data_IF_668160549785
#
_entry.id   IF_668160549785
#
_cell.length_a   1.000
_cell.length_b   1.000
_cell.length_c   1.000
_cell.angle_alpha   90.00
_cell.angle_beta   90.00
_cell.angle_gamma   90.00
#
_symmetry.space_group_name_H-M   'P 1'
#
loop_
_entity.id
_entity.type
_entity.pdbx_description
1 polymer ?
#
# COMPACT_ATOMS: atom_id res chain seq x y z
N UNK A 1 2.32 4.16 19.77
CA UNK A 1 1.55 2.94 19.28
C UNK A 1 2.47 1.61 18.94
N UNK A 2 1.84 0.90 19.00
CA UNK A 2 3.05 -0.81 18.91
C UNK A 2 2.66 -1.09 17.43
N UNK A 3 3.97 -1.13 17.36
CA UNK A 3 4.36 -1.78 15.79
C UNK A 3 4.12 -3.14 15.83
N UNK A 4 3.41 -3.42 14.31
CA UNK A 4 3.01 -4.60 14.21
C UNK A 4 4.26 -5.60 13.32
N UNK A 5 5.75 -4.61 13.28
CA UNK A 5 6.40 -5.16 12.45
C UNK A 5 7.97 -5.10 13.33
N UNK A 6 8.32 -6.24 13.52
CA UNK A 6 10.32 -6.52 14.07
C UNK A 6 10.86 -5.16 12.89
N UNK A 7 12.21 -4.89 13.56
CA UNK A 7 13.29 -4.44 12.61
C UNK A 7 13.38 -4.80 11.59
N UNK A 8 13.44 -6.25 11.22
CA UNK A 8 14.02 -7.04 9.80
C UNK A 8 12.44 -6.52 9.15
N UNK A 9 10.89 -6.76 9.83
CA UNK A 9 10.36 -6.43 9.10
C UNK A 9 10.02 -5.05 7.96
N UNK A 10 10.63 -3.98 9.19
CA UNK A 10 10.40 -2.92 9.00
C UNK A 10 11.50 -2.41 7.88
N UNK A 11 12.90 -3.25 7.65
CA UNK A 11 13.73 -3.28 6.79
C UNK A 11 12.97 -3.60 5.23
N UNK A 12 12.43 -4.61 5.61
CA UNK A 12 11.98 -5.50 4.19
C UNK A 12 11.11 -4.32 3.38
N UNK A 13 10.07 -4.02 4.04
CA UNK A 13 9.27 -2.85 3.73
C UNK A 13 9.62 -1.47 3.10
N UNK A 14 10.84 -1.27 3.75
CA UNK A 14 11.74 -0.11 3.41
C UNK A 14 12.89 -0.27 1.94
N UNK A 15 13.16 -1.48 2.11
CA UNK A 15 13.99 -1.75 0.37
C UNK A 15 13.07 -1.65 -0.16
N UNK A 16 13.65 -1.40 -1.73
CA UNK A 16 13.02 -0.90 -3.09
C UNK A 16 12.67 -2.21 -3.46
N UNK A 17 11.36 -2.77 -3.74
CA UNK A 17 10.51 -3.37 -4.04
C UNK A 17 9.19 -3.23 -4.35
N UNK A 18 8.89 -3.44 -5.55
CA UNK A 18 7.39 -3.90 -5.89
C UNK A 18 6.50 -4.51 -4.98
N UNK A 19 5.30 -4.63 -4.89
CA UNK A 19 3.98 -5.73 -4.37
C UNK A 19 2.81 -5.74 -4.94
N UNK A 20 2.25 -5.99 -4.76
CA UNK A 20 0.69 -6.40 -5.09
C UNK A 20 -0.26 -5.62 -4.38
N UNK A 21 -1.22 -5.01 -4.79
CA UNK A 21 -2.46 -4.80 -4.26
C UNK A 21 -3.79 -5.50 -4.54
N UNK A 22 -4.34 -6.30 -3.99
CA UNK A 22 -5.56 -6.39 -3.80
C UNK A 22 -6.71 -5.86 -3.62
N UNK A 23 -7.80 -6.02 -4.42
CA UNK A 23 -8.70 -4.96 -3.83
C UNK A 23 -10.09 -5.91 -4.42
N UNK A 24 -11.19 -5.92 -3.84
CA UNK A 24 -12.58 -6.41 -4.60
C UNK A 24 -13.36 -5.94 -5.86
N UNK A 25 -13.31 -6.24 -6.65
CA UNK A 25 -14.45 -5.90 -8.00
C UNK A 25 -15.71 -5.92 -7.82
N UNK A 26 -16.54 -5.02 -8.35
CA UNK A 26 -17.58 -4.73 -8.18
C UNK A 26 -18.65 -6.35 -8.18
N UNK A 27 -18.25 -7.59 -8.69
CA UNK A 27 -18.61 -8.64 -8.75
C UNK A 27 -18.23 -9.72 -7.98
N UNK A 28 -17.37 -9.26 -7.20
CA UNK A 28 -16.93 -9.96 -6.25
C UNK A 28 -15.87 -10.91 -6.35
N UNK A 29 -15.15 -10.49 -7.44
CA UNK A 29 -13.40 -11.09 -8.07
C UNK A 29 -12.90 -10.37 -7.23
N UNK A 30 -11.68 -10.87 -7.45
CA UNK A 30 -10.36 -10.40 -6.81
C UNK A 30 -9.51 -9.32 -7.65
N UNK A 31 -9.45 -8.37 -7.52
CA UNK A 31 -8.43 -7.56 -8.42
C UNK A 31 -7.12 -7.23 -7.69
N UNK A 32 -6.49 -7.87 -8.63
CA UNK A 32 -4.78 -7.96 -8.09
C UNK A 32 -4.02 -6.98 -9.51
N UNK A 33 -3.07 -6.28 -8.75
CA UNK A 33 -2.25 -5.38 -9.86
C UNK A 33 -0.97 -5.42 -9.06
N UNK A 34 0.22 -4.67 -9.90
CA UNK A 34 1.41 -4.18 -9.06
C UNK A 34 1.16 -3.03 -8.88
N UNK A 35 1.98 -3.01 -7.51
CA UNK A 35 2.46 -1.47 -7.22
C UNK A 35 3.46 -1.41 -6.43
N UNK A 36 3.67 0.23 -6.56
CA UNK A 36 5.13 0.75 -5.20
C UNK A 36 4.17 0.82 -3.66
N UNK A 37 4.58 0.82 -3.06
CA UNK A 37 3.94 1.30 -1.66
C UNK A 37 5.03 1.78 -0.70
N UNK A 38 4.07 2.62 0.41
CA UNK A 38 5.05 2.75 1.48
C UNK A 38 4.62 2.65 2.89
N UNK A 39 4.95 2.05 3.65
CA UNK A 39 4.81 1.86 5.12
C UNK A 39 4.75 2.90 6.29
N UNK A 40 4.02 3.77 6.81
CA UNK A 40 4.47 4.39 7.90
C UNK A 40 3.56 4.70 8.89
N UNK A 41 3.95 4.17 9.93
CA UNK A 41 3.36 3.71 11.08
C UNK A 41 2.67 2.58 10.62
N UNK A 42 1.14 3.03 10.63
CA UNK A 42 0.05 1.51 10.67
C UNK A 42 -0.42 2.08 9.39
N UNK A 43 0.23 2.91 8.33
CA UNK A 43 -0.41 3.33 7.47
C UNK A 43 0.26 3.05 5.98
N UNK A 44 -0.64 2.47 5.30
CA UNK A 44 0.37 1.37 3.58
C UNK A 44 -0.38 3.08 2.80
N UNK A 45 0.60 3.11 2.01
CA UNK A 45 -0.05 4.19 1.05
C UNK A 45 0.42 3.92 -0.41
N UNK A 46 -0.70 3.79 -1.27
CA UNK A 46 -0.14 3.63 -2.51
C UNK A 46 -0.70 4.36 -3.54
N UNK A 47 0.09 5.39 -4.22
CA UNK A 47 0.26 6.61 -5.48
C UNK A 47 -0.56 6.11 -6.54
N UNK A 48 -1.91 6.32 -6.88
CA UNK A 48 -2.39 6.20 -8.16
C UNK A 48 -3.10 6.83 -8.98
N UNK A 49 -3.67 7.08 -10.58
CA UNK A 49 -4.27 7.86 -11.13
C UNK A 49 -5.88 7.56 -10.43
N UNK A 50 -6.55 8.75 -10.53
CA UNK A 50 -7.74 8.98 -9.82
C UNK A 50 -8.79 7.95 -10.77
N UNK A 51 -9.21 7.83 -11.71
CA UNK A 51 -9.61 7.10 -12.86
C UNK A 51 -9.63 5.21 -12.48
N UNK A 52 -8.58 4.92 -11.79
CA UNK A 52 -8.20 3.53 -12.14
C UNK A 52 -9.23 2.51 -11.20
N UNK A 53 -9.25 1.63 -11.99
CA UNK A 53 -10.32 0.50 -10.95
C UNK A 53 -9.57 0.21 -9.97
N UNK A 54 -8.44 0.23 -9.33
CA UNK A 54 -8.61 0.11 -7.59
C UNK A 54 -9.18 0.79 -6.99
N UNK A 55 -8.69 2.02 -7.64
CA UNK A 55 -9.45 3.35 -7.05
C UNK A 55 -11.28 2.76 -6.95
N UNK A 56 -11.70 2.49 -7.88
CA UNK A 56 -13.07 2.40 -7.99
C UNK A 56 -13.49 1.71 -6.97
N UNK A 57 -12.69 0.43 -7.08
CA UNK A 57 -12.83 -0.90 -6.06
C UNK A 57 -12.50 -0.56 -4.41
N UNK A 58 -11.89 0.39 -4.22
CA UNK A 58 -11.85 0.99 -2.72
C UNK A 58 -12.86 1.70 -2.20
N UNK A 59 -13.65 2.71 -2.89
CA UNK A 59 -14.27 3.24 -2.73
C UNK A 59 -15.72 2.70 -2.88
N UNK A 60 -16.00 1.41 -3.54
CA UNK A 60 -16.96 0.87 -3.04
C UNK A 60 -17.07 -0.20 -2.16
N UNK A 61 -15.65 -0.63 -1.95
CA UNK A 61 -15.70 -1.79 -1.16
C UNK A 61 -14.44 -1.49 0.13
N UNK A 62 -14.03 -0.63 1.10
CA UNK A 62 -13.01 -0.37 2.01
C UNK A 62 -11.80 -1.52 1.81
N UNK A 63 -11.88 -2.32 1.86
CA UNK A 63 -11.27 -3.81 2.03
C UNK A 63 -10.20 -4.27 1.02
N UNK A 64 -8.85 -3.91 1.25
CA UNK A 64 -7.83 -3.87 1.02
C UNK A 64 -6.45 -5.05 1.22
N UNK A 65 -5.20 -5.78 0.70
CA UNK A 65 -4.18 -6.32 1.21
C UNK A 65 -3.21 -6.11 0.02
N UNK A 66 -2.03 -5.48 0.68
CA UNK A 66 -0.62 -5.48 -0.29
C UNK A 66 0.46 -6.57 0.02
N UNK A 67 1.02 -7.50 -0.39
CA UNK A 67 1.68 -8.41 -0.68
C UNK A 67 2.88 -8.38 -1.61
N UNK A 68 3.97 -8.13 -0.61
CA UNK A 68 5.58 -8.30 -1.12
C UNK A 68 6.27 -9.41 -1.03
N UNK A 69 7.03 -10.04 -1.85
CA UNK A 69 7.67 -11.00 -2.11
C UNK A 69 8.74 -10.62 -2.84
N UNK A 70 9.91 -11.61 -1.61
CA UNK A 70 11.43 -11.58 -2.81
C UNK A 70 11.86 -12.58 -2.24
N UNK A 71 12.38 -13.72 -3.18
CA UNK A 71 12.45 -15.20 -3.31
C UNK A 71 11.48 -15.21 -1.76
N UNK A 72 12.41 -16.21 -0.98
CA UNK A 72 11.63 -17.36 0.37
C UNK A 72 11.05 -15.95 1.57
N UNK A 73 11.23 -14.15 1.35
CA UNK A 73 10.47 -13.60 2.16
C UNK A 73 9.88 -12.96 1.58
N UNK A 74 8.34 -12.62 2.39
CA UNK A 74 7.37 -12.37 2.05
C UNK A 74 6.51 -11.64 3.09
N UNK A 75 6.01 -10.50 3.00
CA UNK A 75 5.18 -10.03 4.00
C UNK A 75 3.49 -8.97 3.63
N UNK A 76 2.72 -9.83 4.13
CA UNK A 76 1.15 -8.77 3.87
C UNK A 76 0.50 -8.67 4.97
N UNK A 77 0.02 -7.33 4.46
CA UNK A 77 -0.57 -6.22 5.11
C UNK A 77 -1.80 -6.15 4.52
N UNK A 78 -2.68 -6.66 6.13
CA UNK A 78 -3.92 -5.96 5.19
C UNK A 78 -4.46 -5.11 6.27
N UNK A 79 -5.89 -4.46 5.51
CA UNK A 79 -6.41 -3.18 6.35
C UNK A 79 -7.56 -2.88 5.87
N UNK A 80 -8.33 -1.57 6.17
CA UNK A 80 -9.40 -0.89 5.77
C UNK A 80 -8.54 0.13 4.83
N UNK A 81 -9.31 0.06 3.25
CA UNK A 81 -8.53 1.55 2.46
C UNK A 81 -9.36 2.40 2.25
N UNK A 82 -8.78 3.76 2.41
CA UNK A 82 -9.73 4.74 1.98
C UNK A 82 -9.33 5.97 0.86
N UNK A 83 -9.59 6.58 -0.29
CA UNK A 83 -9.35 7.37 -0.76
C UNK A 83 -8.71 8.35 0.06
N UNK A 84 -7.51 8.82 -0.45
CA UNK A 84 -7.05 10.53 -0.36
C UNK A 84 -6.89 11.55 -1.66
N UNK A 85 -7.85 12.47 -1.36
CA UNK A 85 -7.85 13.16 -2.69
C UNK A 85 -7.22 14.65 -2.26
N UNK A 86 -7.12 14.81 -0.87
CA UNK A 86 -6.34 16.26 -0.53
C UNK A 86 -5.10 16.56 -1.02
N UNK A 87 -4.85 17.92 -1.47
CA UNK A 87 -3.89 18.34 -1.86
C UNK A 87 -2.74 17.75 -1.34
N UNK A 88 -2.57 17.92 0.14
CA UNK A 88 -1.64 18.01 1.22
C UNK A 88 -1.44 16.69 1.38
N UNK A 89 -2.29 15.96 1.60
CA UNK A 89 -2.22 14.01 1.44
C UNK A 89 -1.76 13.61 0.33
N UNK A 90 -2.43 13.89 -0.72
CA UNK A 90 -1.48 13.59 -1.99
C UNK A 90 0.12 13.56 -2.48
N UNK A 91 0.48 14.66 -1.59
CA UNK A 91 1.68 15.59 -1.54
C UNK A 91 2.42 14.51 -0.92
N UNK A 92 2.05 14.59 0.83
CA UNK A 92 3.27 13.41 1.30
C UNK A 92 3.07 12.12 0.88
N UNK A 93 2.52 11.27 0.20
CA UNK A 93 2.49 9.93 -0.39
C UNK A 93 3.03 10.32 -1.27
N UNK A 94 3.00 11.04 -2.08
CA UNK A 94 4.45 11.34 -3.12
C UNK A 94 6.13 11.63 -2.34
N UNK A 95 5.57 12.32 -1.65
CA UNK A 95 7.27 12.53 -1.04
C UNK A 95 7.86 11.12 -0.31
N UNK A 96 6.92 10.07 0.49
CA UNK A 96 7.40 8.98 1.34
C UNK A 96 7.48 7.86 0.06
N UNK A 97 6.75 8.04 -1.63
CA UNK A 97 7.09 6.94 -2.67
C UNK A 97 8.41 7.66 -3.23
N UNK A 98 8.75 8.67 -3.01
CA UNK A 98 9.98 9.23 -4.46
C UNK A 98 11.16 8.55 -3.23
N UNK A 99 11.14 9.03 -2.18
CA UNK A 99 11.99 8.44 -1.18
C UNK A 99 12.60 6.81 -0.70
N UNK A 100 11.27 6.27 -1.62
CA UNK A 100 11.19 4.81 -1.16
C UNK A 100 11.84 4.05 -2.89
N UNK A 101 11.41 4.83 -4.13
CA UNK A 101 11.53 4.42 -5.22
C UNK A 101 11.63 5.63 -6.02
N UNK A 102 11.31 6.53 -6.82
CA UNK A 102 11.49 7.66 -6.92
C UNK A 102 10.85 8.72 -7.44
N UNK A 103 11.17 10.07 -7.42
CA UNK A 103 10.12 10.76 -7.77
C UNK A 103 9.27 10.54 -9.29
N UNK A 104 7.92 10.62 -9.12
CA UNK A 104 7.01 10.33 -10.06
C UNK A 104 7.15 11.38 -10.92
N UNK A 105 6.77 11.09 -11.94
CA UNK A 105 5.77 12.39 -12.84
C UNK A 105 4.82 12.36 -12.22
N UNK A 106 4.56 14.09 -13.05
CA UNK A 106 3.20 14.93 -12.61
C UNK A 106 2.06 14.42 -12.85
N UNK A 107 1.03 14.17 -12.31
CA UNK A 107 -0.27 13.45 -12.72
C UNK A 107 -1.32 14.44 -11.86
N UNK A 108 -2.19 15.66 -12.79
CA UNK A 108 -2.72 16.03 -11.68
C UNK A 108 -4.39 15.39 -11.61
N UNK A 109 -4.45 13.86 -11.91
CA UNK A 109 -5.65 13.47 -11.22
C UNK A 109 -4.68 12.11 -10.32
N UNK A 110 -3.58 12.49 -9.69
CA UNK A 110 -3.27 11.50 -8.80
C UNK A 110 -3.65 11.91 -7.69
N UNK A 111 -4.17 10.40 -7.14
CA UNK A 111 -4.68 10.61 -5.88
C UNK A 111 -4.04 9.57 -4.97
N UNK A 112 -3.67 8.92 -3.30
CA UNK A 112 -4.07 7.98 -2.76
C UNK A 112 -4.71 6.93 -1.96
N UNK A 113 -4.31 5.65 -2.17
CA UNK A 113 -4.82 5.09 -1.34
C UNK A 113 -4.20 4.88 -0.29
N UNK A 114 -5.10 4.89 0.97
CA UNK A 114 -4.66 4.79 2.28
C UNK A 114 -4.81 3.29 2.87
N UNK A 115 -4.39 2.56 3.40
CA UNK A 115 -4.59 1.26 4.20
C UNK A 115 -4.36 1.45 5.60
N UNK A 116 -5.19 1.22 6.23
CA UNK A 116 -4.77 1.48 7.96
C UNK A 116 -4.91 -0.38 8.51
N UNK A 117 -3.64 -0.37 8.39
CA UNK A 117 -3.55 -1.79 8.69
C UNK A 117 -3.73 -2.46 9.94
N UNK A 118 -4.27 -3.20 10.06
CA UNK A 118 -5.05 -3.78 10.88
C UNK A 118 -3.97 -5.47 11.26
N UNK A 119 -4.01 -6.21 10.02
CA UNK A 119 -3.43 -7.80 10.48
C UNK A 119 -1.85 -7.62 9.48
N UNK A 120 -1.12 -7.79 9.93
CA UNK A 120 0.12 -8.44 9.05
C UNK A 120 0.72 -9.91 9.17
N UNK A 121 1.15 -10.60 8.10
CA UNK A 121 0.89 -11.91 7.91
C UNK A 121 2.76 -11.80 7.37
N UNK A 122 3.84 -13.02 7.68
CA UNK A 122 4.97 -12.76 7.12
C UNK A 122 6.07 -14.02 7.22
N UNK A 123 6.82 -13.60 6.72
CA UNK A 123 8.07 -14.61 7.45
C UNK A 123 8.63 -14.51 8.78
N UNK A 124 8.72 -15.72 9.07
CA UNK A 124 9.54 -15.78 10.12
C UNK A 124 10.51 -14.40 10.56
N UNK A 125 10.28 -13.92 11.97
CA UNK A 125 11.06 -12.53 12.28
C UNK A 125 10.90 -11.49 11.75
N UNK A 126 9.96 -11.37 11.10
CA UNK A 126 8.93 -10.05 10.48
C UNK A 126 8.19 -9.48 11.12
N UNK A 127 7.07 -10.04 11.73
CA UNK A 127 6.38 -10.12 12.86
C UNK A 127 6.60 -9.65 14.34
N UNK A 128 5.68 -9.07 14.98
CA UNK A 128 6.05 -8.90 16.50
C UNK A 128 5.07 -9.93 17.27
#
# INVERSE_FOLDING_TARGET
>A
MTSLLTPLGWEFVTERHLATLSTHSADGTIHVVPVGFTLEDATARVITNGPSQKVLNVRRNGLASIGQVDGGRWLTLQGTAQILEGEDEVAHAVELYAARYRQPRVNPLRVAIAITVTRVMGSAGFIV
#
